data_IF_733605888323
#
_entry.id   IF_733605888323
#
_cell.length_a   1.000
_cell.length_b   1.000
_cell.length_c   1.000
_cell.angle_alpha   90.00
_cell.angle_beta   90.00
_cell.angle_gamma   90.00
#
_symmetry.space_group_name_H-M   'P 1'
#
loop_
_entity.id
_entity.type
_entity.pdbx_description
1 polymer ?
#
# COMPACT_ATOMS: atom_id res chain seq x y z
N UNK A 1 6.29 11.58 -6.69
CA UNK A 1 7.00 9.97 -7.46
C UNK A 1 6.72 10.14 -8.64
N UNK A 2 7.96 10.13 -9.09
CA UNK A 2 8.18 9.83 -10.86
C UNK A 2 8.33 9.04 -11.08
N UNK A 3 7.28 8.20 -11.83
CA UNK A 3 7.52 6.92 -12.10
C UNK A 3 8.05 6.81 -13.78
N UNK A 4 9.45 6.67 -13.88
CA UNK A 4 10.07 6.57 -15.13
C UNK A 4 9.71 5.57 -15.56
N UNK A 5 8.68 5.49 -16.92
CA UNK A 5 7.99 3.89 -17.07
C UNK A 5 7.83 4.93 -18.95
N UNK A 6 9.39 4.33 -19.12
CA UNK A 6 9.84 4.47 -20.49
C UNK A 6 8.76 3.33 -20.98
N UNK A 7 7.62 3.67 -21.53
CA UNK A 7 6.82 3.34 -22.43
C UNK A 7 6.82 3.07 -23.83
N UNK A 8 7.36 1.94 -24.47
CA UNK A 8 7.37 1.62 -25.47
C UNK A 8 6.82 0.44 -26.00
N UNK A 9 6.44 -0.65 -24.71
CA UNK A 9 5.98 -2.06 -24.57
C UNK A 9 4.82 -2.33 -23.82
N UNK A 10 4.48 -1.59 -23.46
CA UNK A 10 2.66 -1.47 -22.58
C UNK A 10 2.01 -2.65 -23.01
N UNK A 11 1.60 -2.56 -23.78
CA UNK A 11 1.00 -4.13 -24.70
C UNK A 11 1.53 -5.40 -24.60
N UNK A 12 2.71 -5.61 -24.46
CA UNK A 12 2.86 -7.07 -23.80
C UNK A 12 2.56 -6.67 -22.15
N UNK A 13 2.38 -5.99 -21.43
CA UNK A 13 1.96 -6.03 -20.03
C UNK A 13 0.95 -6.89 -19.56
N UNK A 14 1.21 -8.18 -19.16
CA UNK A 14 0.00 -9.26 -18.46
C UNK A 14 -0.17 -8.48 -16.94
N UNK A 15 0.21 -8.25 -16.25
CA UNK A 15 0.18 -8.04 -15.11
C UNK A 15 0.57 -6.65 -14.49
N UNK A 16 0.20 -5.90 -13.28
CA UNK A 16 0.97 -4.73 -12.79
C UNK A 16 0.22 -4.37 -11.52
N UNK A 17 1.67 -4.10 -10.64
CA UNK A 17 1.28 -4.29 -9.48
C UNK A 17 1.62 -3.01 -8.41
N UNK A 18 1.16 -2.04 -7.92
CA UNK A 18 1.61 -1.46 -6.75
C UNK A 18 1.73 -2.47 -5.57
N UNK A 19 3.36 -2.36 -5.23
CA UNK A 19 4.32 -2.52 -4.31
C UNK A 19 4.59 -2.05 -3.04
N UNK A 20 3.74 -1.78 -2.02
CA UNK A 20 4.67 -1.78 -0.85
C UNK A 20 5.45 -2.44 -0.06
N UNK A 21 6.63 -1.97 0.07
CA UNK A 21 7.95 -2.57 0.52
C UNK A 21 7.53 -1.84 2.44
N UNK A 22 8.14 -2.84 3.40
CA UNK A 22 8.63 -2.32 4.45
C UNK A 22 7.11 -1.35 5.50
N UNK A 23 6.05 -1.86 4.70
CA UNK A 23 4.53 -1.18 5.14
C UNK A 23 4.60 -1.35 6.81
N UNK A 24 4.52 -0.37 7.69
CA UNK A 24 3.99 -0.34 9.06
C UNK A 24 2.98 -0.81 8.91
N UNK A 25 2.30 -1.62 10.11
CA UNK A 25 1.39 -2.22 10.32
C UNK A 25 0.69 -1.57 12.11
N UNK A 26 1.82 -0.59 12.83
CA UNK A 26 1.47 -0.18 13.95
C UNK A 26 1.04 1.27 13.86
N UNK A 27 -0.09 1.36 14.76
CA UNK A 27 -1.19 2.43 14.71
C UNK A 27 -2.43 2.01 14.42
N UNK A 28 -3.07 3.11 14.11
CA UNK A 28 -4.28 2.40 13.37
C UNK A 28 -5.00 1.97 12.50
N UNK A 29 -6.17 0.79 12.43
CA UNK A 29 -6.10 0.76 10.83
C UNK A 29 -6.78 2.02 9.83
N UNK A 30 -6.38 1.27 8.30
CA UNK A 30 -7.16 2.73 7.67
C UNK A 30 -6.92 1.78 6.38
N UNK A 31 -8.51 2.39 5.03
CA UNK A 31 -8.12 2.01 3.67
C UNK A 31 -7.17 3.28 2.74
N UNK A 32 -6.26 2.50 2.11
CA UNK A 32 -5.43 3.08 1.34
C UNK A 32 -5.91 2.81 -0.02
N UNK A 33 -6.26 4.23 -0.38
CA UNK A 33 -7.35 4.44 -2.31
C UNK A 33 -6.36 4.92 -3.09
N UNK A 34 -6.46 4.26 -3.92
CA UNK A 34 -5.23 4.77 -5.06
C UNK A 34 -6.04 5.36 -6.00
N UNK A 35 -5.60 6.31 -6.66
CA UNK A 35 -5.72 6.76 -8.09
C UNK A 35 -4.92 7.60 -9.08
N UNK A 36 -5.07 6.80 -9.92
CA UNK A 36 -4.16 7.26 -11.40
C UNK A 36 -4.22 8.56 -11.62
N UNK A 37 -3.65 9.38 -12.36
CA UNK A 37 -3.67 10.69 -13.25
C UNK A 37 -4.78 11.91 -12.64
N UNK A 38 -4.93 11.40 -11.30
CA UNK A 38 -6.10 12.27 -10.33
C UNK A 38 -5.03 12.98 -9.92
N UNK A 39 -4.35 13.87 -9.13
CA UNK A 39 -3.67 14.53 -8.60
C UNK A 39 -4.75 15.21 -6.98
N UNK A 40 -5.47 15.46 -7.84
CA UNK A 40 -6.99 15.97 -6.50
C UNK A 40 -7.55 15.52 -6.25
N UNK A 41 -7.20 14.02 -5.79
CA UNK A 41 -8.34 12.55 -5.56
C UNK A 41 -8.33 12.84 -3.62
N UNK A 42 -9.10 12.57 -3.28
CA UNK A 42 -9.44 13.19 -1.89
C UNK A 42 -10.30 11.81 -1.52
N UNK A 43 -10.53 11.60 -0.20
CA UNK A 43 -11.48 10.85 0.75
C UNK A 43 -13.00 10.89 0.41
N UNK A 44 -13.00 11.84 -0.34
CA UNK A 44 -14.73 12.16 -0.68
C UNK A 44 -14.53 11.74 -2.30
N UNK A 45 -13.39 11.63 -2.97
CA UNK A 45 -13.55 11.19 -4.85
C UNK A 45 -14.03 10.19 -4.72
N UNK A 46 -14.56 9.94 -6.06
CA UNK A 46 -15.86 8.92 -6.23
C UNK A 46 -14.46 7.40 -6.57
N UNK A 47 -15.41 6.26 -6.34
CA UNK A 47 -14.41 5.33 -6.64
C UNK A 47 -14.80 4.89 -7.61
N UNK A 48 -14.25 5.20 -9.09
CA UNK A 48 -15.23 4.85 -10.28
C UNK A 48 -13.82 5.03 -11.12
N UNK A 49 -13.68 4.80 -12.13
CA UNK A 49 -12.44 4.65 -13.19
C UNK A 49 -12.76 6.16 -14.20
N UNK A 50 -13.74 7.01 -13.86
CA UNK A 50 -13.70 8.48 -14.43
C UNK A 50 -12.84 8.61 -14.02
N UNK A 51 -12.75 8.74 -12.41
CA UNK A 51 -12.09 9.62 -11.49
C UNK A 51 -10.42 9.32 -11.10
N UNK A 52 -10.57 8.88 -12.05
CA UNK A 52 -8.72 7.91 -11.84
C UNK A 52 -8.59 6.55 -10.35
N UNK A 53 -9.86 5.70 -10.54
CA UNK A 53 -9.84 5.02 -9.24
C UNK A 53 -9.01 3.63 -9.80
N UNK A 54 -7.74 2.94 -8.99
CA UNK A 54 -7.45 2.30 -9.69
C UNK A 54 -7.16 0.80 -8.57
N UNK A 55 -7.36 0.96 -7.26
CA UNK A 55 -7.93 0.19 -6.34
C UNK A 55 -7.87 0.70 -5.16
N UNK A 56 -8.04 -0.62 -3.91
CA UNK A 56 -7.93 -0.29 -2.44
C UNK A 56 -7.11 -0.90 -1.94
N UNK A 57 -6.28 -0.75 -0.94
CA UNK A 57 -5.68 -1.66 0.81
C UNK A 57 -6.36 -1.21 1.96
N UNK A 58 -6.75 -2.60 2.57
CA UNK A 58 -7.28 -2.37 3.74
C UNK A 58 -5.95 -2.34 5.15
N UNK A 59 -5.89 -1.76 5.71
CA UNK A 59 -4.27 -2.44 6.28
C UNK A 59 -4.95 -2.15 8.08
N UNK A 60 -4.37 -3.55 8.77
CA UNK A 60 -4.88 -3.56 9.73
C UNK A 60 -4.30 -3.18 10.46
N UNK A 61 -4.40 -2.34 11.23
CA UNK A 61 -3.38 -1.87 12.59
C UNK A 61 -3.23 -2.02 13.82
N UNK A 62 -2.69 -2.16 14.58
CA UNK A 62 -2.10 -2.99 15.76
C UNK A 62 -2.32 -2.54 16.92
N UNK A 63 -2.80 -0.73 16.69
CA UNK A 63 -2.64 -0.11 18.04
C UNK A 63 -1.40 0.65 17.81
N UNK A 64 -1.34 1.36 19.15
CA UNK A 64 0.01 2.01 19.40
C UNK A 64 0.85 1.01 20.21
N UNK A 65 2.30 1.21 20.80
CA UNK A 65 2.84 0.57 21.08
C UNK A 65 2.66 1.01 22.69
N UNK A 66 2.22 0.04 23.33
CA UNK A 66 1.85 0.05 25.01
C UNK A 66 2.95 -0.42 25.41
N UNK A 67 4.20 -0.81 25.24
CA UNK A 67 5.05 -1.53 26.03
C UNK A 67 6.65 -0.46 26.42
N UNK A 68 7.18 -0.89 27.44
CA UNK A 68 8.21 0.51 27.65
C UNK A 68 8.76 0.33 25.90
N UNK A 69 9.91 1.21 26.22
CA UNK A 69 10.88 1.46 24.68
C UNK A 69 11.58 0.11 24.43
N UNK A 70 11.76 0.29 22.89
CA UNK A 70 12.07 -1.11 22.59
C UNK A 70 11.31 -2.06 22.14
N UNK A 71 9.91 -2.69 22.94
CA UNK A 71 8.91 -3.37 23.27
C UNK A 71 8.72 -4.08 21.53
N UNK A 72 8.20 -2.48 21.29
CA UNK A 72 7.37 -3.00 19.26
C UNK A 72 8.68 -2.69 18.60
N UNK A 73 9.98 -2.84 18.72
CA UNK A 73 11.01 -2.81 17.55
C UNK A 73 10.84 -3.94 16.85
N UNK A 74 10.88 -4.61 15.53
CA UNK A 74 10.74 -5.55 15.16
C UNK A 74 12.17 -6.46 15.20
N UNK A 75 13.31 -5.66 15.79
CA UNK A 75 14.70 -5.85 15.57
C UNK A 75 14.68 -7.51 16.87
N UNK A 76 13.81 -8.28 16.81
CA UNK A 76 14.15 -9.74 17.44
C UNK A 76 14.74 -10.57 16.10
N UNK A 77 15.97 -10.74 15.75
CA UNK A 77 16.83 -11.92 15.85
C UNK A 77 16.73 -12.26 17.03
N UNK A 78 15.42 -13.64 16.80
CA UNK A 78 15.46 -14.14 18.00
C UNK A 78 16.68 -14.90 17.81
N UNK A 79 18.16 -15.15 18.84
CA UNK A 79 18.37 -16.07 19.12
C UNK A 79 17.83 -17.44 18.91
N UNK A 80 17.44 -17.89 17.64
CA UNK A 80 16.71 -19.69 17.60
C UNK A 80 18.45 -20.29 18.39
N UNK A 81 17.73 -20.85 19.68
CA UNK A 81 18.59 -21.87 20.23
C UNK A 81 18.46 -22.87 18.80
N UNK A 82 19.54 -23.44 18.56
CA UNK A 82 19.57 -24.25 17.70
C UNK A 82 18.85 -25.63 18.05
N UNK A 83 18.38 -25.77 19.42
CA UNK A 83 18.24 -27.27 19.84
C UNK A 83 16.77 -27.03 20.36
N UNK A 84 15.99 -25.79 19.82
CA UNK A 84 14.74 -25.94 19.93
C UNK A 84 13.74 -26.64 19.14
N UNK A 85 12.77 -27.53 18.96
CA UNK A 85 11.66 -27.69 18.07
C UNK A 85 11.39 -26.76 16.59
N UNK A 86 11.30 -27.14 15.63
CA UNK A 86 11.28 -25.93 14.50
C UNK A 86 9.76 -25.38 14.59
N UNK A 87 9.76 -24.57 15.77
CA UNK A 87 8.59 -23.90 15.62
C UNK A 87 8.54 -23.16 14.59
N UNK A 88 7.45 -22.58 13.44
CA UNK A 88 7.14 -22.07 12.60
C UNK A 88 7.59 -20.43 13.14
N UNK A 89 8.84 -19.74 12.75
CA UNK A 89 8.84 -18.60 13.21
C UNK A 89 7.76 -17.65 13.18
N UNK A 90 6.97 -17.64 13.68
CA UNK A 90 5.77 -16.31 13.78
C UNK A 90 6.06 -15.23 13.27
N UNK A 91 6.53 -14.44 12.33
CA UNK A 91 6.36 -13.11 12.13
C UNK A 91 6.06 -12.30 12.97
N UNK A 92 6.58 -11.29 13.49
CA UNK A 92 5.97 -10.52 14.97
C UNK A 92 4.79 -9.85 13.83
N UNK A 93 3.89 -9.61 14.41
CA UNK A 93 2.29 -8.45 14.19
C UNK A 93 3.17 -7.22 13.94
N UNK A 94 3.83 -6.61 14.46
CA UNK A 94 4.35 -5.50 14.06
C UNK A 94 5.77 -5.24 12.69
N UNK A 95 5.58 -6.71 12.56
CA UNK A 95 7.61 -6.75 11.53
C UNK A 95 6.72 -5.79 10.05
N UNK A 96 7.39 -5.11 9.57
CA UNK A 96 7.01 -4.56 8.46
C UNK A 96 6.96 -5.61 7.07
N UNK A 97 6.03 -5.14 6.66
CA UNK A 97 5.13 -6.23 6.06
C UNK A 97 5.18 -5.63 4.56
N UNK A 98 5.25 -6.58 3.59
CA UNK A 98 5.37 -6.22 1.83
C UNK A 98 3.88 -6.44 1.62
N UNK A 99 3.43 -5.69 0.72
CA UNK A 99 1.68 -5.89 -0.02
C UNK A 99 1.65 -5.08 -1.13
N UNK A 100 0.87 -5.87 -1.85
CA UNK A 100 0.69 -5.72 -3.16
C UNK A 100 -0.53 -5.47 -3.66
N UNK A 101 -0.56 -4.24 -4.33
CA UNK A 101 -2.32 -4.07 -4.99
C UNK A 101 -2.07 -4.31 -6.93
N UNK A 102 -2.69 -5.14 -6.76
CA UNK A 102 -2.96 -5.31 -8.43
C UNK A 102 -3.39 -4.53 -9.06
N UNK A 103 -3.20 -3.46 -9.91
CA UNK A 103 -3.68 -2.33 -10.57
C UNK A 103 -3.72 -2.38 -12.46
N UNK A 104 -3.44 -3.78 -12.58
CA UNK A 104 -3.58 -3.92 -14.22
C UNK A 104 -4.59 -3.51 -14.92
N UNK A 105 -5.92 -3.34 -14.18
CA UNK A 105 -7.20 -3.16 -15.15
C UNK A 105 -6.79 -1.44 -15.28
N UNK A 106 -6.71 -0.56 -14.41
CA UNK A 106 -6.02 0.63 -14.19
C UNK A 106 -5.22 1.11 -14.89
N UNK A 107 -3.85 0.45 -14.78
CA UNK A 107 -2.77 0.70 -15.89
C UNK A 107 -3.49 0.79 -17.21
N UNK A 108 -4.34 -0.67 -17.83
CA UNK A 108 -4.53 -0.82 -19.12
C UNK A 108 -5.73 0.65 -19.47
N UNK A 109 -6.31 1.13 -18.78
CA UNK A 109 -7.61 2.28 -18.92
C UNK A 109 -6.92 3.19 -19.28
N UNK A 110 -5.12 3.50 -18.38
CA UNK A 110 -5.05 4.53 -18.39
C UNK A 110 -4.19 4.63 -19.66
N UNK A 111 -3.38 3.85 -19.94
CA UNK A 111 -2.62 3.55 -21.50
C UNK A 111 -3.50 3.44 -22.74
N UNK A 112 -4.33 3.28 -23.04
CA UNK A 112 -5.20 3.24 -24.04
C UNK A 112 -5.93 4.57 -24.09
N UNK A 113 -5.97 5.17 -22.95
CA UNK A 113 -6.64 6.74 -22.86
C UNK A 113 -6.24 8.00 -22.56
N UNK A 114 -4.90 7.87 -22.73
CA UNK A 114 -3.79 8.79 -22.54
C UNK A 114 -2.70 8.59 -22.92
N UNK A 115 -2.14 9.21 -23.68
CA UNK A 115 -0.67 9.29 -24.68
C UNK A 115 -0.14 9.52 -23.99
N UNK A 116 0.04 10.50 -23.02
CA UNK A 116 1.18 10.54 -22.12
C UNK A 116 1.13 8.81 -20.71
N UNK A 117 0.29 8.25 -20.64
CA UNK A 117 0.22 7.01 -20.08
C UNK A 117 0.21 7.27 -18.66
N UNK A 118 0.75 6.95 -17.77
CA UNK A 118 0.48 6.93 -16.26
C UNK A 118 1.36 8.04 -15.41
N UNK A 119 1.19 8.90 -15.17
CA UNK A 119 2.06 10.20 -15.34
C UNK A 119 1.74 10.51 -13.23
N UNK A 120 0.93 10.07 -13.26
CA UNK A 120 0.70 10.44 -11.60
C UNK A 120 0.04 9.73 -10.63
N UNK A 121 0.41 9.04 -9.52
CA UNK A 121 -0.27 8.02 -8.21
C UNK A 121 -0.39 8.82 -7.48
N UNK A 122 -1.82 8.93 -6.84
CA UNK A 122 -2.26 10.22 -5.47
C UNK A 122 -2.66 8.55 -4.73
N UNK A 123 -2.27 8.60 -3.63
CA UNK A 123 -2.59 7.92 -2.73
C UNK A 123 -3.08 8.22 -1.49
N UNK A 124 -4.58 7.89 -1.05
CA UNK A 124 -5.21 8.66 -0.18
C UNK A 124 -5.64 7.25 1.13
N UNK A 125 -5.50 8.45 2.21
CA UNK A 125 -5.63 7.52 3.65
C UNK A 125 -6.91 7.64 4.45
N UNK A 126 -7.78 6.98 4.26
CA UNK A 126 -8.88 7.15 5.03
C UNK A 126 -8.50 6.49 6.43
N UNK A 127 -9.02 6.79 7.52
CA UNK A 127 -9.30 6.17 9.01
C UNK A 127 -10.32 4.98 8.73
N UNK A 128 -10.12 3.89 9.65
CA UNK A 128 -11.45 3.04 9.64
C UNK A 128 -11.64 2.78 11.11
N UNK A 129 -11.70 3.73 11.92
CA UNK A 129 -12.34 4.02 13.13
C UNK A 129 -13.99 2.75 12.83
N UNK A 130 -13.70 2.35 14.48
CA UNK A 130 -14.51 1.30 14.61
C UNK A 130 -15.84 1.64 14.03
N UNK A 131 -16.69 2.86 14.73
CA UNK A 131 -17.54 3.24 14.17
C UNK A 131 -17.66 4.23 12.99
N UNK A 132 -18.77 4.11 11.81
CA UNK A 132 -18.23 4.17 11.02
C UNK A 132 -18.58 5.86 10.53
N UNK A 133 -19.45 6.81 11.20
CA UNK A 133 -19.45 8.09 11.52
C UNK A 133 -18.22 8.79 11.98
N UNK A 134 -17.34 7.69 12.65
CA UNK A 134 -15.64 8.46 12.67
C UNK A 134 -14.80 8.38 11.90
N UNK A 135 -15.41 7.68 10.68
CA UNK A 135 -14.55 7.19 9.27
C UNK A 135 -13.85 8.38 8.90
N UNK A 136 -13.10 9.69 8.76
CA UNK A 136 -12.33 10.34 8.44
C UNK A 136 -10.85 10.02 7.46
N UNK A 137 -10.92 10.90 6.43
CA UNK A 137 -9.49 11.44 5.86
C UNK A 137 -8.47 11.98 6.69
N UNK A 138 -7.65 11.37 6.59
CA UNK A 138 -6.46 10.96 7.84
C UNK A 138 -4.75 10.99 7.12
N UNK A 139 -3.83 11.79 6.90
CA UNK A 139 -2.59 12.26 6.41
C UNK A 139 -1.65 11.18 7.46
N UNK A 140 -0.62 10.98 6.85
CA UNK A 140 0.67 10.61 7.78
C UNK A 140 0.29 8.88 8.04
N UNK A 141 -0.84 8.50 7.80
CA UNK A 141 -1.25 6.79 8.39
C UNK A 141 -0.12 6.03 7.48
N UNK A 142 0.22 6.48 6.03
CA UNK A 142 0.50 5.36 5.67
C UNK A 142 2.40 5.66 5.67
N UNK A 143 2.58 4.79 6.58
CA UNK A 143 4.31 4.53 6.69
C UNK A 143 4.66 3.17 6.17
N UNK A 144 5.51 3.29 5.17
CA UNK A 144 6.48 2.41 4.40
C UNK A 144 7.63 3.10 3.63
N UNK A 145 8.90 1.98 3.06
CA UNK A 145 10.10 2.45 3.20
C UNK A 145 10.00 3.18 1.42
N UNK A 146 9.19 2.23 0.62
CA UNK A 146 8.67 2.37 -0.49
C UNK A 146 7.54 1.51 -1.37
N UNK A 147 7.03 2.95 -1.93
CA UNK A 147 5.67 2.07 -3.04
C UNK A 147 7.02 2.08 -4.77
N UNK A 148 6.27 0.88 -5.48
CA UNK A 148 6.79 0.71 -7.06
C UNK A 148 5.85 0.33 -7.77
N UNK A 149 5.39 0.80 -9.06
CA UNK A 149 4.64 0.27 -9.66
C UNK A 149 5.78 -1.19 -10.17
N UNK A 150 5.45 -2.25 -10.70
CA UNK A 150 6.26 -3.38 -11.11
C UNK A 150 5.30 -4.11 -11.81
N UNK A 151 5.61 -4.23 -13.51
CA UNK A 151 4.85 -4.84 -14.49
C UNK A 151 5.84 -6.25 -14.91
N UNK A 152 4.95 -6.50 -15.37
CA UNK A 152 4.87 -8.46 -15.59
C UNK A 152 4.76 -8.82 -17.27
N UNK A 153 5.41 -8.89 -17.97
CA UNK A 153 5.40 -9.33 -19.58
C UNK A 153 5.47 -10.54 -19.46
#
# INVERSE_FOLDING_TARGET
MKFDLDIEDWETITRADLVFEDLSTIGSSYALRVFFNNKKATAKTKRTAKNGYAGRLTIFGHGDCLGSEGHCSSASKMDVRLDAPAMPVLQHPTAPMKRILTVTPALDRVMRRYSKGLHTVTLVTVLQAPLRKKRKPMSGLLKCRRVSLRTYS
#
